data_IF_359563816710
#
_entry.id   IF_359563816710
#
_cell.length_a   1.000
_cell.length_b   1.000
_cell.length_c   1.000
_cell.angle_alpha   90.00
_cell.angle_beta   90.00
_cell.angle_gamma   90.00
#
_symmetry.space_group_name_H-M   'P 1'
#
loop_
_entity.id
_entity.type
_entity.pdbx_description
1 polymer ?
#
# COMPACT_ATOMS: atom_id res chain seq x y z
N UNK A 1 3.67 -22.11 18.37
CA UNK A 1 2.86 -22.51 17.71
C UNK A 1 1.80 -21.82 17.47
N UNK A 2 0.93 -21.09 16.58
CA UNK A 2 0.19 -20.33 16.25
C UNK A 2 -0.50 -21.10 15.30
N UNK A 3 -1.81 -21.28 15.80
CA UNK A 3 -3.05 -22.42 14.41
C UNK A 3 -3.72 -21.38 14.17
N UNK A 4 -3.96 -21.57 12.71
CA UNK A 4 -5.27 -20.68 12.37
C UNK A 4 -5.70 -21.91 12.08
N UNK A 5 -7.73 -21.46 12.41
CA UNK A 5 -8.79 -22.05 11.81
C UNK A 5 -9.92 -22.15 13.36
N UNK A 6 -10.69 -22.33 12.94
CA UNK A 6 -12.19 -22.12 14.38
C UNK A 6 -12.59 -23.88 14.00
N UNK A 7 -11.71 -24.55 13.57
CA UNK A 7 -12.05 -26.08 13.68
C UNK A 7 -11.22 -26.97 14.78
N UNK A 8 -12.27 -26.77 16.05
CA UNK A 8 -11.21 -27.79 17.12
C UNK A 8 -10.48 -29.54 16.96
N UNK A 9 -11.46 -30.07 15.87
CA UNK A 9 -10.75 -30.74 15.46
C UNK A 9 -10.10 -31.70 14.57
N UNK A 10 -9.16 -29.99 13.98
CA UNK A 10 -7.89 -29.91 13.28
C UNK A 10 -6.89 -30.62 13.95
N UNK A 11 -6.74 -32.06 13.15
CA UNK A 11 -5.37 -32.74 13.93
C UNK A 11 -3.91 -32.13 13.47
N UNK A 12 -2.85 -31.64 14.18
CA UNK A 12 -1.82 -31.41 13.89
C UNK A 12 -0.78 -32.23 13.88
N UNK A 13 0.24 -32.66 13.52
CA UNK A 13 1.68 -33.24 13.94
C UNK A 13 2.13 -32.79 14.79
N UNK A 14 2.61 -32.66 15.49
CA UNK A 14 4.55 -32.36 16.31
C UNK A 14 5.49 -33.68 16.14
N UNK A 15 6.48 -33.13 15.44
CA UNK A 15 7.76 -33.48 15.55
C UNK A 15 8.93 -32.96 16.47
N UNK A 16 9.30 -33.81 17.07
CA UNK A 16 10.66 -33.88 17.53
C UNK A 16 11.85 -33.87 17.37
N UNK A 17 12.51 -33.15 17.24
CA UNK A 17 14.17 -33.67 17.09
C UNK A 17 15.30 -33.54 18.07
N UNK A 18 16.48 -33.76 17.66
CA UNK A 18 17.40 -33.37 18.22
C UNK A 18 18.64 -32.46 17.76
N UNK A 19 18.56 -31.48 18.03
CA UNK A 19 19.39 -30.38 17.63
C UNK A 19 21.27 -30.54 18.61
N UNK A 20 22.11 -31.01 17.40
CA UNK A 20 23.19 -31.51 18.22
C UNK A 20 24.10 -30.08 17.56
N UNK A 21 23.77 -29.55 16.53
CA UNK A 21 24.58 -28.07 15.68
C UNK A 21 23.25 -27.45 15.16
N UNK A 22 23.12 -26.43 14.64
CA UNK A 22 22.64 -25.49 14.54
C UNK A 22 22.05 -25.43 13.13
N UNK A 23 22.78 -26.50 12.27
CA UNK A 23 22.90 -26.98 10.98
C UNK A 23 22.14 -28.59 11.20
N UNK A 24 21.96 -29.20 11.72
CA UNK A 24 22.02 -30.72 11.82
C UNK A 24 20.50 -31.36 13.00
N UNK A 25 19.30 -31.61 12.33
CA UNK A 25 18.83 -32.12 13.38
C UNK A 25 18.18 -33.34 13.10
N UNK A 26 17.85 -34.06 13.72
CA UNK A 26 17.66 -35.95 13.90
C UNK A 26 16.40 -35.55 14.54
N UNK A 27 15.59 -36.35 13.53
CA UNK A 27 13.73 -36.88 14.44
C UNK A 27 14.12 -37.93 15.05
N UNK A 28 13.79 -37.62 16.72
CA UNK A 28 13.30 -38.29 17.57
C UNK A 28 12.39 -38.74 17.21
N UNK A 29 11.27 -38.63 16.76
CA UNK A 29 9.82 -39.33 16.21
C UNK A 29 9.03 -38.21 16.40
N UNK A 30 7.50 -38.55 16.40
CA UNK A 30 6.56 -37.44 16.58
C UNK A 30 5.36 -37.87 17.10
N UNK A 31 4.54 -36.93 17.32
CA UNK A 31 2.98 -37.64 17.38
C UNK A 31 2.00 -36.75 17.25
N UNK A 32 0.34 -37.01 16.86
CA UNK A 32 -0.37 -36.37 16.23
C UNK A 32 -1.07 -35.86 17.80
N UNK A 33 -1.97 -34.36 17.48
CA UNK A 33 -3.06 -34.40 18.46
C UNK A 33 -3.76 -33.30 17.91
N UNK A 34 -5.07 -32.62 18.48
CA UNK A 34 -5.89 -31.51 17.69
C UNK A 34 -6.03 -30.60 19.62
N UNK A 35 -6.55 -29.53 18.79
CA UNK A 35 -6.98 -28.39 20.09
C UNK A 35 -8.03 -28.25 20.74
N UNK A 36 -9.22 -29.57 20.75
CA UNK A 36 -10.22 -30.53 21.57
C UNK A 36 -8.99 -30.68 22.43
N UNK A 37 -8.41 -31.73 21.72
CA UNK A 37 -7.41 -32.70 23.19
C UNK A 37 -6.72 -31.61 23.66
N UNK A 38 -6.36 -30.36 23.49
CA UNK A 38 -4.83 -29.63 24.50
C UNK A 38 -6.15 -29.06 25.02
N UNK A 39 -7.06 -28.62 24.75
CA UNK A 39 -8.23 -27.62 25.84
C UNK A 39 -8.22 -28.39 26.80
N UNK A 40 -9.11 -29.49 26.80
CA UNK A 40 -10.20 -30.33 27.84
C UNK A 40 -8.94 -30.81 29.42
N UNK A 41 -7.49 -30.54 29.17
CA UNK A 41 -6.65 -30.98 30.28
C UNK A 41 -6.33 -29.94 30.64
N UNK A 42 -6.60 -29.03 31.06
CA UNK A 42 -5.52 -27.82 31.48
C UNK A 42 -5.13 -28.06 32.97
N UNK A 43 -5.88 -29.38 33.40
CA UNK A 43 -5.75 -29.22 34.68
C UNK A 43 -4.73 -30.67 35.14
N UNK A 44 -4.57 -31.73 33.99
CA UNK A 44 -3.66 -32.60 33.92
C UNK A 44 -2.73 -32.68 33.13
N UNK A 45 -1.56 -32.93 33.27
CA UNK A 45 -0.33 -33.32 32.61
C UNK A 45 -0.48 -34.80 31.54
N UNK A 46 -1.14 -34.31 30.49
CA UNK A 46 -1.23 -35.45 29.52
C UNK A 46 0.30 -35.28 28.86
N UNK A 47 0.17 -37.15 28.64
CA UNK A 47 1.23 -37.72 27.99
C UNK A 47 1.20 -37.91 26.35
N UNK A 48 2.15 -37.88 25.90
CA UNK A 48 1.97 -38.05 24.54
C UNK A 48 3.44 -38.92 24.03
N UNK A 49 3.02 -40.35 23.32
CA UNK A 49 4.30 -41.11 23.30
C UNK A 49 4.78 -40.64 21.92
N UNK A 50 5.91 -40.20 22.01
CA UNK A 50 6.87 -39.83 20.55
C UNK A 50 7.33 -41.01 19.62
N UNK A 51 6.79 -41.31 18.97
CA UNK A 51 6.89 -42.59 17.78
C UNK A 51 8.12 -42.01 16.42
N UNK A 52 8.63 -42.79 16.53
CA UNK A 52 9.83 -42.84 15.38
C UNK A 52 9.09 -44.07 14.07
N UNK A 53 8.55 -43.16 13.02
CA UNK A 53 7.73 -44.61 11.98
C UNK A 53 8.80 -45.56 11.67
N UNK A 54 10.25 -45.06 11.04
CA UNK A 54 11.60 -45.76 10.80
C UNK A 54 11.75 -46.62 11.66
N UNK A 55 11.89 -46.29 12.94
CA UNK A 55 12.54 -47.41 14.38
C UNK A 55 11.11 -48.34 14.36
N UNK A 56 9.79 -47.77 14.36
CA UNK A 56 8.82 -48.70 14.59
C UNK A 56 8.78 -49.92 13.43
N UNK A 57 9.40 -49.59 11.95
CA UNK A 57 9.17 -50.69 11.34
C UNK A 57 10.20 -51.52 10.70
N UNK A 58 11.77 -51.01 11.21
CA UNK A 58 12.79 -51.84 11.73
C UNK A 58 12.72 -52.58 12.48
N UNK A 59 12.52 -52.58 14.05
CA UNK A 59 12.79 -52.52 15.29
C UNK A 59 11.37 -53.20 15.75
N UNK A 60 11.12 -54.65 15.79
CA UNK A 60 9.92 -55.17 16.17
C UNK A 60 9.74 -55.37 17.53
N UNK A 61 10.91 -54.91 18.32
CA UNK A 61 10.70 -54.77 19.70
C UNK A 61 10.45 -52.86 20.58
N UNK A 62 10.39 -52.20 19.23
CA UNK A 62 10.11 -51.21 19.85
C UNK A 62 8.90 -50.31 19.95
N UNK A 63 8.89 -49.69 21.04
CA UNK A 63 7.90 -49.44 21.57
C UNK A 63 7.58 -47.39 21.35
N UNK A 64 8.21 -47.01 21.69
CA UNK A 64 8.67 -45.19 21.49
C UNK A 64 9.68 -45.07 21.89
N UNK A 65 9.95 -43.27 21.10
CA UNK A 65 11.56 -42.73 21.59
C UNK A 65 11.74 -41.95 22.87
N UNK A 66 10.39 -41.96 23.69
CA UNK A 66 10.21 -41.23 24.76
C UNK A 66 8.42 -40.85 25.18
N UNK A 67 8.75 -39.82 25.74
CA UNK A 67 7.16 -39.07 26.55
C UNK A 67 7.51 -37.68 25.99
N UNK A 68 6.17 -37.07 25.37
CA UNK A 68 6.13 -35.88 25.16
C UNK A 68 5.17 -35.09 26.05
N UNK A 69 5.39 -34.11 27.51
CA UNK A 69 4.54 -33.99 28.91
C UNK A 69 3.76 -32.68 28.36
N UNK A 70 2.60 -32.50 27.79
CA UNK A 70 1.95 -30.90 28.03
C UNK A 70 2.35 -30.54 29.72
N UNK A 71 2.72 -29.45 30.02
CA UNK A 71 2.83 -28.83 30.96
C UNK A 71 1.87 -27.75 30.97
N UNK A 72 1.53 -26.75 30.10
CA UNK A 72 -0.08 -25.82 29.99
C UNK A 72 -0.09 -25.83 28.21
N UNK A 73 -1.82 -25.53 28.94
CA UNK A 73 -2.05 -25.02 27.20
C UNK A 73 -2.88 -23.82 27.42
N UNK A 74 -3.13 -22.81 26.97
CA UNK A 74 -3.73 -21.50 26.93
C UNK A 74 -4.40 -21.12 25.82
N UNK A 75 -5.60 -21.25 25.34
CA UNK A 75 -6.26 -20.84 24.23
C UNK A 75 -6.63 -19.63 24.45
N UNK A 76 -6.21 -18.93 23.11
CA UNK A 76 -6.56 -17.45 23.57
C UNK A 76 -7.29 -17.37 21.99
N UNK A 77 -8.48 -16.26 22.01
CA UNK A 77 -9.33 -16.53 20.68
C UNK A 77 -9.01 -15.02 20.18
N UNK A 78 -7.76 -14.99 18.97
CA UNK A 78 -7.23 -13.70 18.65
C UNK A 78 -8.90 -13.28 17.48
N UNK A 79 -8.91 -11.97 17.81
CA UNK A 79 -9.93 -11.55 16.71
C UNK A 79 -9.59 -11.44 15.31
N UNK A 80 -10.63 -11.73 14.43
CA UNK A 80 -10.76 -11.38 13.08
C UNK A 80 -10.92 -10.19 12.20
N UNK A 81 -10.67 -9.70 11.08
CA UNK A 81 -10.79 -8.96 10.28
C UNK A 81 -12.27 -8.36 10.25
N UNK A 82 -13.08 -9.64 10.42
CA UNK A 82 -14.73 -9.21 10.11
C UNK A 82 -15.07 -8.88 11.77
N UNK A 83 -14.31 -9.36 12.89
CA UNK A 83 -15.37 -8.62 14.18
C UNK A 83 -14.68 -7.45 14.23
N UNK A 84 -13.42 -6.92 13.39
CA UNK A 84 -13.25 -5.56 13.85
C UNK A 84 -14.56 -4.74 12.88
N UNK A 85 -14.64 -5.12 11.54
CA UNK A 85 -16.07 -4.56 10.86
C UNK A 85 -17.18 -4.40 11.05
N UNK A 86 -17.51 -5.28 11.24
CA UNK A 86 -18.94 -5.86 11.90
C UNK A 86 -18.63 -4.82 13.70
N UNK A 87 -17.70 -4.58 14.46
CA UNK A 87 -17.57 -3.70 15.44
C UNK A 87 -17.46 -2.70 15.25
N UNK A 88 -17.54 -2.15 13.92
CA UNK A 88 -17.82 -0.65 12.93
C UNK A 88 -16.42 0.05 12.90
N UNK A 89 -15.40 -0.53 13.00
CA UNK A 89 -14.13 -0.39 11.89
C UNK A 89 -14.50 -0.41 10.51
N UNK A 90 -14.13 1.11 9.83
CA UNK A 90 -14.31 1.50 8.79
C UNK A 90 -12.80 1.09 7.29
N UNK A 91 -13.03 0.51 6.49
CA UNK A 91 -11.75 0.80 5.96
C UNK A 91 -11.87 2.05 4.91
N UNK A 92 -11.04 2.80 4.66
CA UNK A 92 -11.32 3.82 3.76
C UNK A 92 -10.24 3.92 2.80
N UNK A 93 -10.36 4.04 1.32
CA UNK A 93 -10.25 3.53 0.28
C UNK A 93 -9.32 4.71 -0.25
N UNK A 94 -8.30 5.05 -1.23
CA UNK A 94 -7.45 6.29 -1.93
C UNK A 94 -7.11 5.44 -3.06
N UNK A 95 -6.91 6.26 -3.88
CA UNK A 95 -6.29 5.67 -5.60
C UNK A 95 -5.20 6.90 -5.71
N UNK A 96 -4.04 6.63 -6.16
CA UNK A 96 -2.89 7.69 -6.68
C UNK A 96 -2.42 6.92 -7.95
N UNK A 97 -3.02 7.56 -9.01
CA UNK A 97 -2.37 7.43 -10.63
C UNK A 97 -1.32 8.19 -10.94
N UNK A 98 -0.68 7.44 -12.30
CA UNK A 98 0.89 8.18 -12.23
C UNK A 98 0.48 8.59 -13.84
N UNK A 99 1.05 10.17 -13.80
CA UNK A 99 0.51 11.01 -15.10
C UNK A 99 2.18 11.65 -15.47
N UNK A 100 2.96 10.27 -15.28
CA UNK A 100 4.62 10.17 -15.67
C UNK A 100 4.29 10.25 -17.51
N UNK A 101 5.65 10.68 -18.12
CA UNK A 101 5.67 10.38 -19.47
C UNK A 101 6.20 8.97 -19.99
N UNK A 102 6.50 8.79 -19.03
CA UNK A 102 6.79 6.95 -19.43
C UNK A 102 5.66 5.92 -19.82
N UNK A 103 4.51 7.07 -19.84
CA UNK A 103 3.46 5.98 -19.72
C UNK A 103 2.91 6.55 -21.64
N UNK A 104 3.50 7.64 -22.10
CA UNK A 104 3.46 7.95 -23.30
C UNK A 104 1.93 8.87 -23.23
N UNK A 105 2.04 9.44 -24.65
CA UNK A 105 1.01 10.22 -25.16
C UNK A 105 -0.61 9.40 -25.28
N UNK A 106 -1.25 9.56 -24.38
CA UNK A 106 -2.75 9.45 -23.51
C UNK A 106 -3.66 9.13 -25.03
N UNK A 107 -3.11 10.03 -26.31
CA UNK A 107 -4.45 10.23 -27.23
C UNK A 107 -3.80 8.73 -27.94
N UNK A 108 -2.46 8.10 -27.91
CA UNK A 108 -2.32 6.90 -28.87
C UNK A 108 -2.36 5.60 -28.41
N UNK A 109 -2.30 4.99 -28.92
CA UNK A 109 -3.10 3.25 -28.38
C UNK A 109 -1.74 2.71 -28.31
N UNK A 110 -0.43 3.25 -28.34
CA UNK A 110 0.57 2.89 -27.46
C UNK A 110 0.81 3.28 -25.63
N UNK A 111 0.26 4.32 -25.38
CA UNK A 111 0.14 4.29 -24.25
C UNK A 111 -0.90 3.48 -23.35
N UNK A 112 -0.03 3.51 -22.26
CA UNK A 112 -0.85 2.57 -20.96
C UNK A 112 -2.07 3.64 -20.08
N UNK A 113 -2.52 4.65 -20.55
CA UNK A 113 -3.76 5.35 -20.32
C UNK A 113 -4.56 5.67 -21.63
N UNK A 114 -4.20 4.98 -22.71
CA UNK A 114 -5.07 5.12 -23.84
C UNK A 114 -6.62 4.14 -23.76
N UNK A 115 -7.58 4.76 -23.57
CA UNK A 115 -9.19 4.47 -23.51
C UNK A 115 -9.81 4.02 -25.08
N UNK A 116 -9.39 2.83 -25.22
CA UNK A 116 -9.90 2.58 -26.48
C UNK A 116 -11.88 2.24 -26.73
N UNK A 117 -12.01 2.70 -27.60
CA UNK A 117 -13.51 2.75 -27.39
C UNK A 117 -14.57 1.88 -26.87
N UNK A 118 -13.59 0.35 -26.97
CA UNK A 118 -15.00 -0.74 -26.38
C UNK A 118 -14.31 -0.99 -25.21
N UNK A 119 -12.97 -0.92 -24.46
CA UNK A 119 -12.27 -0.84 -23.31
C UNK A 119 -11.61 -0.08 -22.41
N UNK A 120 -11.65 -0.09 -21.17
CA UNK A 120 -10.64 0.89 -20.44
C UNK A 120 -9.46 0.62 -20.43
N UNK A 121 -8.38 1.78 -20.39
CA UNK A 121 -7.19 1.59 -20.31
C UNK A 121 -6.46 0.45 -18.93
N UNK A 122 -5.51 0.14 -18.91
CA UNK A 122 -4.80 -0.80 -17.83
C UNK A 122 -4.95 0.23 -16.64
N UNK A 123 -4.99 1.39 -16.42
CA UNK A 123 -5.45 2.24 -15.02
C UNK A 123 -6.87 2.25 -14.53
N UNK A 124 -7.28 2.44 -15.84
CA UNK A 124 -9.33 2.45 -15.29
C UNK A 124 -9.41 0.81 -15.06
N UNK A 125 -9.16 -0.13 -15.52
CA UNK A 125 -9.64 -1.65 -15.34
C UNK A 125 -8.87 -1.69 -13.67
N UNK A 126 -7.92 -1.15 -13.12
CA UNK A 126 -7.12 -1.60 -11.65
C UNK A 126 -8.13 -1.16 -10.48
N UNK A 127 -8.29 0.61 -11.21
CA UNK A 127 -9.35 1.10 -10.40
C UNK A 127 -10.56 0.79 -10.16
N UNK A 128 -11.33 -0.20 -10.92
CA UNK A 128 -12.58 -0.42 -11.13
C UNK A 128 -12.35 -1.68 -10.56
N UNK A 129 -11.50 -2.83 -10.95
CA UNK A 129 -11.55 -3.91 -10.04
C UNK A 129 -11.58 -4.32 -8.48
N UNK A 130 -10.22 -3.25 -8.30
CA UNK A 130 -9.88 -3.46 -6.36
C UNK A 130 -11.31 -2.58 -5.80
N UNK A 131 -11.59 -0.97 -6.58
CA UNK A 131 -12.06 -0.50 -5.84
C UNK A 131 -13.91 -0.90 -6.05
N UNK A 132 -14.65 -1.44 -6.65
CA UNK A 132 -15.68 -2.27 -6.60
C UNK A 132 -15.70 -3.27 -5.73
N UNK A 133 -14.43 -4.02 -5.05
CA UNK A 133 -14.52 -4.74 -3.67
C UNK A 133 -14.51 -4.04 -2.46
N UNK A 134 -13.69 -3.04 -2.33
CA UNK A 134 -12.92 -2.26 -1.15
C UNK A 134 -14.28 -1.22 -0.67
N UNK A 135 -15.30 -0.73 -1.84
CA UNK A 135 -16.23 -0.07 -1.70
C UNK A 135 -17.30 -0.31 -0.69
N UNK A 136 -17.02 -1.72 -0.80
CA UNK A 136 -18.39 -2.71 0.40
C UNK A 136 -18.07 -2.23 1.64
N UNK A 137 -16.58 -2.22 2.22
CA UNK A 137 -16.27 -1.43 3.46
C UNK A 137 -16.01 0.30 4.13
N UNK A 138 -16.55 0.60 3.03
CA UNK A 138 -16.56 2.38 3.50
C UNK A 138 -18.29 2.36 3.43
N UNK A 139 -18.71 2.88 4.27
CA UNK A 139 -20.32 3.38 4.47
C UNK A 139 -20.50 5.04 3.20
N UNK A 140 -19.45 5.34 3.37
CA UNK A 140 -19.66 6.93 2.89
C UNK A 140 -19.51 6.67 1.15
N UNK A 141 -18.36 6.05 0.63
CA UNK A 141 -18.21 5.86 -0.51
C UNK A 141 -17.59 7.20 -1.27
N UNK A 142 -16.78 7.41 -0.53
CA UNK A 142 -16.09 9.33 -0.31
C UNK A 142 -14.45 8.74 -0.78
N UNK A 143 -14.18 8.72 -2.19
CA UNK A 143 -12.98 8.10 -2.22
C UNK A 143 -12.03 9.24 -3.07
N UNK A 144 -11.00 9.84 -2.04
CA UNK A 144 -9.95 11.08 -2.66
C UNK A 144 -8.79 9.91 -3.59
N UNK A 145 -8.84 10.81 -4.81
CA UNK A 145 -8.28 10.43 -5.98
C UNK A 145 -7.10 11.50 -6.67
N UNK A 146 -5.79 11.24 -6.20
CA UNK A 146 -4.73 11.57 -6.54
C UNK A 146 -3.60 11.61 -8.08
N UNK A 147 -2.91 12.16 -8.21
CA UNK A 147 -2.60 12.48 -9.86
C UNK A 147 -0.94 12.50 -8.88
N UNK A 148 0.07 12.02 -9.50
CA UNK A 148 1.10 12.92 -9.52
C UNK A 148 2.24 12.55 -10.90
N UNK A 149 3.38 13.12 -10.76
CA UNK A 149 3.84 13.34 -12.45
C UNK A 149 3.14 14.10 -13.44
N UNK A 150 2.14 15.30 -13.17
CA UNK A 150 2.21 16.27 -14.50
C UNK A 150 2.28 17.38 -14.15
N UNK A 151 2.25 18.10 -15.12
CA UNK A 151 1.99 19.61 -15.48
C UNK A 151 0.70 19.97 -15.32
N UNK A 152 -0.09 20.58 -14.63
CA UNK A 152 -1.51 21.12 -14.12
C UNK A 152 -1.47 22.12 -15.01
N UNK A 153 -2.75 22.61 -15.10
CA UNK A 153 -3.20 23.49 -16.42
C UNK A 153 -2.45 24.83 -15.92
N UNK A 154 -2.18 25.35 -14.90
CA UNK A 154 -1.83 26.55 -14.36
C UNK A 154 0.22 26.53 -14.76
N UNK A 155 0.09 25.16 -15.36
CA UNK A 155 1.89 25.27 -15.74
C UNK A 155 2.70 24.80 -14.57
N UNK A 156 2.28 24.64 -13.04
CA UNK A 156 3.02 23.67 -12.18
C UNK A 156 3.46 22.11 -12.65
N UNK A 157 4.13 21.44 -12.65
CA UNK A 157 4.77 20.82 -12.23
C UNK A 157 4.45 20.03 -10.64
N UNK A 158 3.34 19.21 -10.61
CA UNK A 158 2.93 18.24 -9.26
C UNK A 158 3.24 17.05 -9.30
N UNK A 159 3.62 16.75 -7.87
CA UNK A 159 3.68 14.82 -7.87
C UNK A 159 2.82 14.79 -6.57
N UNK A 160 1.83 15.74 -6.15
CA UNK A 160 0.68 15.48 -5.21
C UNK A 160 -0.57 16.33 -6.07
N UNK A 161 -1.72 16.26 -6.49
CA UNK A 161 -2.81 16.76 -6.80
C UNK A 161 -3.81 15.83 -6.80
N UNK A 162 -4.87 16.56 -6.40
CA UNK A 162 -6.28 15.73 -6.91
C UNK A 162 -6.51 15.53 -8.32
N UNK A 163 -7.00 14.62 -8.51
CA UNK A 163 -7.65 14.46 -9.77
C UNK A 163 -8.90 15.35 -10.34
N UNK A 164 -9.28 15.50 -9.34
CA UNK A 164 -10.76 16.75 -9.34
C UNK A 164 -10.06 18.17 -9.97
N UNK A 165 -8.66 18.65 -10.10
CA UNK A 165 -8.04 19.71 -10.48
C UNK A 165 -8.73 20.51 -9.13
N UNK A 166 -9.55 20.41 -8.33
CA UNK A 166 -10.16 21.40 -7.50
C UNK A 166 -9.25 21.45 -6.49
N UNK A 167 -8.59 22.16 -5.86
CA UNK A 167 -7.38 22.78 -4.48
C UNK A 167 -8.66 22.07 -3.48
N UNK A 168 -7.96 21.24 -2.83
CA UNK A 168 -8.92 20.80 -1.25
C UNK A 168 -9.75 19.78 -1.91
N UNK A 169 -10.18 19.30 -2.51
CA UNK A 169 -11.46 18.54 -3.06
C UNK A 169 -10.83 17.21 -3.89
N UNK A 170 -9.65 16.62 -3.30
CA UNK A 170 -9.55 14.83 -3.71
C UNK A 170 -10.49 13.77 -3.58
N UNK A 171 -11.85 14.42 -3.16
CA UNK A 171 -12.87 13.20 -3.27
C UNK A 171 -13.79 13.09 -4.04
N UNK A 172 -13.84 11.71 -4.33
CA UNK A 172 -14.73 11.21 -5.33
C UNK A 172 -16.10 10.37 -5.50
N UNK A 173 -17.33 10.46 -5.43
CA UNK A 173 -18.46 9.71 -4.83
C UNK A 173 -18.60 8.17 -5.94
N UNK A 174 -18.03 7.15 -5.01
CA UNK A 174 -18.22 5.41 -5.38
C UNK A 174 -16.94 5.75 -6.41
N UNK A 175 -17.01 4.00 -6.95
CA UNK A 175 -16.06 3.80 -8.22
C UNK A 175 -15.97 4.67 -9.07
N UNK A 176 -17.52 5.16 -9.79
CA UNK A 176 -17.67 5.68 -11.39
C UNK A 176 -17.32 6.94 -11.15
N UNK A 177 -17.42 7.66 -9.94
CA UNK A 177 -16.66 8.99 -9.66
C UNK A 177 -15.12 9.36 -9.80
N UNK A 178 -14.58 8.26 -9.02
CA UNK A 178 -12.97 8.13 -9.16
C UNK A 178 -13.05 7.92 -10.89
N UNK A 179 -13.09 6.86 -11.35
CA UNK A 179 -12.95 6.94 -12.73
C UNK A 179 -13.30 8.15 -13.93
N UNK A 180 -14.65 9.05 -13.32
CA UNK A 180 -15.01 10.23 -13.96
C UNK A 180 -14.07 11.09 -14.00
N UNK A 181 -13.36 11.11 -12.78
CA UNK A 181 -12.47 12.47 -12.44
C UNK A 181 -10.93 11.72 -13.01
N UNK A 182 -10.53 10.80 -13.24
CA UNK A 182 -9.35 10.15 -13.74
C UNK A 182 -9.43 10.64 -15.28
N UNK A 183 -10.45 10.01 -16.14
CA UNK A 183 -10.87 10.56 -16.93
C UNK A 183 -10.56 11.89 -17.87
N UNK A 184 -11.46 12.65 -16.68
CA UNK A 184 -11.13 14.26 -16.46
C UNK A 184 -9.83 14.73 -16.90
N UNK A 185 -9.34 14.36 -15.84
CA UNK A 185 -8.15 14.63 -15.19
C UNK A 185 -6.70 14.57 -16.76
N UNK A 186 -6.79 13.60 -17.15
CA UNK A 186 -6.73 12.84 -18.16
C UNK A 186 -6.66 14.07 -19.77
N UNK A 187 -7.50 14.17 -19.76
CA UNK A 187 -7.90 15.75 -20.86
C UNK A 187 -6.98 16.81 -20.61
N UNK A 188 -6.84 17.31 -18.89
CA UNK A 188 -6.27 18.58 -18.78
C UNK A 188 -5.20 18.32 -18.38
N UNK A 189 -4.17 17.97 -17.79
CA UNK A 189 -3.21 17.38 -17.42
C UNK A 189 -2.00 17.40 -18.38
N UNK A 190 -0.75 17.37 -18.56
CA UNK A 190 0.28 17.00 -19.49
C UNK A 190 0.99 16.55 -18.45
N UNK A 191 1.34 15.32 -19.11
CA UNK A 191 2.60 14.29 -18.55
C UNK A 191 4.01 14.94 -18.28
N UNK A 192 4.47 14.58 -17.13
CA UNK A 192 5.70 14.93 -16.76
C UNK A 192 6.49 14.08 -16.06
N UNK A 193 7.88 14.47 -16.07
CA UNK A 193 9.07 13.49 -15.38
C UNK A 193 9.58 14.48 -13.52
N UNK A 194 10.15 13.69 -12.87
CA UNK A 194 9.88 12.64 -12.39
C UNK A 194 8.70 11.79 -12.11
N UNK A 195 8.88 10.17 -11.66
CA UNK A 195 8.21 9.33 -10.67
C UNK A 195 8.41 9.72 -9.72
N UNK A 196 7.65 10.25 -8.36
CA UNK A 196 7.79 10.49 -7.32
C UNK A 196 6.60 9.63 -6.92
N UNK A 197 6.57 8.74 -6.05
CA UNK A 197 5.63 8.04 -4.48
C UNK A 197 5.50 8.98 -3.49
N UNK A 198 6.53 9.27 -3.08
CA UNK A 198 6.55 9.69 -1.44
C UNK A 198 5.25 10.43 -1.16
N UNK A 199 5.15 11.66 -2.13
CA UNK A 199 4.17 12.99 -1.95
C UNK A 199 3.32 12.31 -1.96
N UNK A 200 2.51 11.45 -2.40
CA UNK A 200 1.48 11.08 -2.35
C UNK A 200 1.00 9.80 -1.09
N UNK A 201 1.57 9.04 -0.79
CA UNK A 201 1.72 8.11 0.09
C UNK A 201 1.92 9.43 1.56
N UNK A 202 2.60 10.45 1.56
CA UNK A 202 2.80 11.20 2.99
C UNK A 202 1.35 11.79 3.09
N UNK A 203 0.74 11.87 1.91
CA UNK A 203 -1.07 12.77 1.47
C UNK A 203 -1.41 11.51 2.46
N UNK A 204 -1.89 10.30 2.23
CA UNK A 204 -2.77 9.51 3.08
C UNK A 204 -2.63 9.26 4.05
N UNK A 205 -1.35 9.40 4.55
CA UNK A 205 -0.38 9.41 5.96
C UNK A 205 -1.05 10.29 6.60
N UNK A 206 -0.87 11.16 6.54
CA UNK A 206 -1.55 12.47 7.40
C UNK A 206 -3.02 12.18 7.19
N UNK A 207 -3.75 11.64 6.66
CA UNK A 207 -4.91 11.16 6.96
C UNK A 207 -5.05 10.17 7.78
N UNK A 208 -4.28 8.99 7.95
CA UNK A 208 -4.05 8.18 8.55
C UNK A 208 -3.54 8.03 10.16
N UNK A 209 -2.82 9.60 10.13
CA UNK A 209 -2.07 9.95 11.89
C UNK A 209 -3.29 10.54 12.77
N UNK A 210 -4.16 10.68 11.94
CA UNK A 210 -5.34 11.64 12.54
C UNK A 210 -6.00 11.05 12.97
N UNK A 211 -6.21 9.25 12.76
CA UNK A 211 -7.24 8.36 13.09
C UNK A 211 -6.86 7.25 14.00
N UNK A 212 -6.13 7.36 15.21
CA UNK A 212 -4.97 6.32 15.29
C UNK A 212 -6.04 5.49 16.53
N UNK A 213 -7.31 5.87 16.38
CA UNK A 213 -8.42 4.83 17.71
C UNK A 213 -8.94 3.54 17.06
N UNK A 214 -8.42 3.32 16.54
CA UNK A 214 -9.29 1.68 15.55
C UNK A 214 -10.49 2.38 14.95
N UNK A 215 -11.00 3.48 14.56
CA UNK A 215 -12.38 3.75 14.19
C UNK A 215 -11.97 3.41 12.40
N UNK A 216 -10.60 3.88 11.80
CA UNK A 216 -10.56 4.22 10.54
C UNK A 216 -9.43 2.59 9.72
N UNK A 217 -9.49 2.44 8.60
CA UNK A 217 -8.01 1.84 8.77
C UNK A 217 -8.07 2.29 6.83
N UNK A 218 -6.84 2.84 6.45
CA UNK A 218 -6.29 3.15 5.01
C UNK A 218 -6.10 2.01 4.27
N UNK A 219 -6.42 2.30 3.57
CA UNK A 219 -6.18 0.95 1.88
C UNK A 219 -5.70 2.23 0.93
N UNK A 220 -4.59 2.73 0.70
CA UNK A 220 -4.07 3.72 -0.73
C UNK A 220 -3.84 2.62 -1.76
N UNK A 221 -4.58 2.46 -2.76
CA UNK A 221 -3.77 2.02 -4.22
C UNK A 221 -2.76 2.82 -4.87
N UNK A 222 -1.99 2.53 -5.40
CA UNK A 222 -1.15 2.88 -6.03
C UNK A 222 -0.42 2.24 -7.40
N UNK A 223 -1.14 2.88 -8.68
CA UNK A 223 -1.17 2.41 -9.69
C UNK A 223 -0.21 3.32 -10.45
N UNK A 224 0.76 2.46 -11.20
CA UNK A 224 1.94 3.22 -11.84
C UNK A 224 2.39 2.01 -13.17
N UNK A 225 3.09 2.67 -13.74
CA UNK A 225 4.00 1.95 -15.31
C UNK A 225 5.22 0.90 -14.27
N UNK A 226 5.87 1.62 -13.28
CA UNK A 226 6.85 0.86 -12.43
C UNK A 226 7.91 1.49 -11.90
N UNK A 227 8.68 2.20 -12.60
CA UNK A 227 10.47 3.18 -12.16
C UNK A 227 9.70 4.12 -11.21
N UNK A 228 10.50 3.95 -9.90
CA UNK A 228 10.67 5.22 -9.27
C UNK A 228 11.42 5.83 -9.41
N UNK A 229 11.88 7.09 -9.23
CA UNK A 229 12.98 7.86 -9.19
C UNK A 229 13.00 8.34 -7.58
N UNK A 230 12.18 8.27 -6.99
CA UNK A 230 12.23 9.04 -5.11
C UNK A 230 12.51 7.87 -4.34
N UNK A 231 13.46 6.53 -5.15
CA UNK A 231 13.16 5.00 -3.79
C UNK A 231 13.60 5.20 -2.56
N UNK A 232 14.59 6.51 -2.03
CA UNK A 232 15.08 6.71 -0.16
C UNK A 232 13.61 7.48 -0.31
N UNK A 233 13.45 8.59 -0.91
CA UNK A 233 12.34 8.95 0.06
C UNK A 233 10.93 8.07 0.35
N UNK A 234 10.41 7.19 -0.67
CA UNK A 234 9.82 6.41 -0.66
C UNK A 234 9.73 5.23 0.29
N UNK A 235 10.48 4.89 0.07
CA UNK A 235 11.33 4.10 1.75
C UNK A 235 10.87 4.72 3.07
N UNK A 236 10.99 5.77 2.76
CA UNK A 236 11.18 6.89 4.38
C UNK A 236 9.42 7.24 4.39
N UNK A 237 8.89 7.55 3.16
CA UNK A 237 7.52 7.52 3.51
C UNK A 237 6.43 6.20 4.15
N UNK A 238 6.75 4.75 3.29
CA UNK A 238 6.42 3.96 3.92
C UNK A 238 6.91 3.29 5.15
N UNK A 239 8.34 3.94 5.71
CA UNK A 239 8.73 3.06 6.85
C UNK A 239 7.98 4.52 8.08
N UNK A 240 7.68 5.50 7.99
CA UNK A 240 7.29 6.19 8.24
C UNK A 240 5.22 6.23 8.70
N UNK A 241 4.87 5.84 7.25
CA UNK A 241 3.40 5.21 7.53
C UNK A 241 3.11 3.91 8.22
N UNK A 242 4.42 3.04 8.62
CA UNK A 242 3.96 1.99 9.25
C UNK A 242 3.57 1.69 10.24
N UNK A 243 3.81 2.70 10.60
CA UNK A 243 3.09 3.32 12.05
C UNK A 243 1.75 3.70 12.50
N UNK A 244 1.53 3.93 11.37
CA UNK A 244 -0.22 4.22 10.91
C UNK A 244 -1.23 3.46 10.65
N UNK A 245 -2.58 3.18 10.96
CA UNK A 245 -3.48 2.42 10.32
C UNK A 245 -3.59 2.42 8.89
N UNK A 246 -2.86 2.26 8.39
CA UNK A 246 -2.71 2.18 6.57
C UNK A 246 -1.65 0.63 6.35
N UNK A 247 -2.68 0.53 4.84
CA UNK A 247 -1.88 -0.04 3.66
C UNK A 247 -1.74 0.42 2.31
N UNK A 248 -0.54 0.38 1.80
CA UNK A 248 -0.19 0.32 0.70
C UNK A 248 -0.48 -0.97 -0.70
N UNK A 249 -0.86 -0.43 -1.61
CA UNK A 249 -1.20 -1.83 -2.74
C UNK A 249 -0.12 -0.99 -3.79
N UNK A 250 0.85 -1.19 -4.53
CA UNK A 250 1.68 -0.72 -6.09
C UNK A 250 0.65 -1.88 -6.57
N UNK A 251 -0.03 -1.22 -7.84
CA UNK A 251 0.00 -2.58 -9.58
C UNK A 251 0.74 -1.64 -9.99
N UNK A 252 1.42 -2.61 -10.49
CA UNK A 252 2.17 -1.56 -11.75
C UNK A 252 1.61 -2.19 -13.40
N UNK A 253 1.24 -1.61 -14.12
CA UNK A 253 0.41 -1.31 -14.78
C UNK A 253 1.84 -1.99 -16.32
N UNK A 254 3.13 -1.58 -16.29
CA UNK A 254 3.55 -1.46 -17.67
C UNK A 254 3.98 -3.12 -17.54
N UNK A 255 4.84 -3.36 -18.28
CA UNK A 255 6.23 -4.01 -18.58
C UNK A 255 7.51 -4.12 -18.15
N UNK A 256 7.46 -2.96 -17.20
CA UNK A 256 9.13 -2.82 -16.53
C UNK A 256 9.12 -3.12 -15.59
N UNK A 257 10.36 -3.36 -14.92
CA UNK A 257 10.82 -4.45 -14.07
C UNK A 257 10.32 -3.95 -12.83
N UNK A 258 9.28 -4.47 -12.00
CA UNK A 258 8.74 -4.06 -10.41
C UNK A 258 9.69 -4.54 -9.86
N UNK A 259 10.32 -6.00 -10.40
CA UNK A 259 11.06 -6.88 -9.34
C UNK A 259 11.92 -5.88 -8.66
N UNK A 260 12.86 -4.86 -8.91
CA UNK A 260 13.44 -4.04 -7.83
C UNK A 260 12.60 -3.29 -6.90
N UNK A 261 11.35 -2.74 -7.11
CA UNK A 261 10.53 -2.31 -6.24
C UNK A 261 9.88 -3.06 -5.39
N UNK A 262 9.62 -4.73 -6.13
CA UNK A 262 9.16 -5.95 -4.81
C UNK A 262 10.15 -5.87 -4.00
N UNK A 263 11.06 -6.53 -4.47
CA UNK A 263 12.29 -6.88 -3.69
C UNK A 263 12.91 -5.89 -2.13
N UNK A 264 12.37 -4.24 -2.94
CA UNK A 264 12.56 -3.79 -1.81
C UNK A 264 11.93 -3.18 -1.00
N UNK A 265 10.17 -3.57 -1.49
CA UNK A 265 9.03 -2.79 -0.28
C UNK A 265 8.56 -4.21 0.33
N UNK A 266 8.38 -5.49 -0.85
CA UNK A 266 7.61 -6.36 -0.19
C UNK A 266 8.87 -7.19 0.91
N UNK A 267 10.00 -7.07 1.53
CA UNK A 267 11.11 -7.44 1.89
C UNK A 267 10.76 -8.62 2.75
N UNK A 268 10.28 -9.84 1.99
CA UNK A 268 10.09 -11.02 3.37
C UNK A 268 10.77 -11.04 4.41
N UNK A 269 12.35 -10.79 4.52
CA UNK A 269 13.14 -11.41 5.38
C UNK A 269 13.67 -10.16 6.19
N UNK A 270 13.77 -9.47 5.47
CA UNK A 270 14.03 -8.03 6.74
C UNK A 270 13.17 -6.56 7.01
N UNK A 271 13.13 -6.14 8.36
CA UNK A 271 12.32 -5.42 8.15
C UNK A 271 12.67 -4.12 7.49
N UNK A 272 11.59 -3.30 6.33
CA UNK A 272 12.33 -1.92 5.82
C UNK A 272 13.34 -0.51 6.56
N UNK A 273 13.93 -0.62 6.14
CA UNK A 273 15.05 0.33 6.68
C UNK A 273 15.29 1.64 5.87
N UNK A 274 14.68 2.66 6.55
CA UNK A 274 14.78 3.98 6.20
C UNK A 274 16.54 4.49 6.31
N UNK A 275 16.74 5.90 5.29
CA UNK A 275 18.18 6.24 5.31
C UNK A 275 18.42 6.50 6.22
N UNK A 276 17.75 7.03 7.57
CA UNK A 276 17.50 7.60 8.29
C UNK A 276 17.64 6.59 9.85
N UNK A 277 17.91 5.37 9.71
CA UNK A 277 17.84 4.58 10.39
C UNK A 277 16.90 3.83 11.26
N UNK A 278 15.73 4.30 10.78
CA UNK A 278 14.34 3.88 11.57
C UNK A 278 13.79 2.95 10.61
N UNK A 279 13.12 1.94 11.49
CA UNK A 279 12.73 0.55 10.85
C UNK A 279 11.21 0.47 10.91
N UNK A 280 10.72 -0.33 9.81
CA UNK A 280 9.15 0.31 9.53
C UNK A 280 8.43 -1.03 10.34
N UNK A 281 7.82 -1.29 11.37
CA UNK A 281 7.24 -1.00 12.28
C UNK A 281 6.36 -2.75 11.98
N UNK A 282 5.98 -2.80 10.44
CA UNK A 282 5.21 -3.82 10.35
C UNK A 282 5.29 -3.63 8.57
N UNK A 283 5.37 -4.86 8.18
CA UNK A 283 4.45 -4.73 6.73
C UNK A 283 3.71 -4.26 6.21
N UNK A 284 3.33 -2.93 5.74
CA UNK A 284 2.03 -2.09 4.55
C UNK A 284 2.14 -2.24 3.56
N UNK A 285 3.04 -2.94 2.78
CA UNK A 285 3.17 -2.53 1.44
C UNK A 285 2.98 -4.04 0.10
N UNK A 286 2.21 -4.28 -0.44
CA UNK A 286 1.77 -5.46 -1.49
C UNK A 286 2.31 -4.50 -2.94
N UNK A 287 3.46 -5.47 -3.46
CA UNK A 287 3.12 -4.83 -4.87
C UNK A 287 3.28 -5.87 -5.80
N UNK A 288 2.27 -5.54 -7.07
CA UNK A 288 1.76 -6.81 -7.97
C UNK A 288 1.83 -6.22 -9.32
N UNK A 289 2.38 -6.96 -9.94
CA UNK A 289 2.32 -6.69 -11.70
C UNK A 289 1.40 -7.09 -12.48
N UNK A 290 0.03 -6.16 -12.84
CA UNK A 290 -1.05 -6.48 -13.76
C UNK A 290 -0.69 -7.58 -14.50
N UNK A 291 0.78 -7.76 -15.76
CA UNK A 291 0.83 -8.70 -16.42
C UNK A 291 0.54 -10.43 -15.97
N UNK A 292 0.57 -10.32 -14.42
CA UNK A 292 0.55 -11.92 -14.00
C UNK A 292 -1.10 -12.36 -14.03
N UNK A 293 -1.86 -11.26 -13.82
CA UNK A 293 -3.24 -11.55 -14.36
C UNK A 293 -3.66 -11.56 -15.29
N UNK A 294 -3.54 -10.84 -16.80
CA UNK A 294 -3.91 -11.21 -17.78
C UNK A 294 -3.02 -12.06 -18.84
N UNK A 295 -1.74 -12.51 -18.57
CA UNK A 295 -1.68 -13.49 -19.20
C UNK A 295 -1.72 -14.90 -18.63
N UNK A 296 -2.44 -15.37 -17.65
CA UNK A 296 -2.89 -16.44 -17.02
C UNK A 296 -3.79 -17.58 -17.85
N UNK A 297 -3.65 -18.57 -17.51
CA UNK A 297 -4.71 -19.83 -18.08
C UNK A 297 -5.67 -19.77 -17.09
N UNK A 298 -5.73 -18.84 -16.17
CA UNK A 298 -6.81 -18.82 -15.06
C UNK A 298 -8.25 -19.21 -15.69
N UNK A 299 -9.20 -19.95 -15.52
CA UNK A 299 -10.75 -19.50 -15.85
C UNK A 299 -11.52 -18.57 -15.18
N UNK A 300 -11.32 -17.98 -14.14
CA UNK A 300 -11.09 -16.93 -13.69
C UNK A 300 -10.89 -15.37 -14.16
N UNK A 301 -11.95 -14.39 -14.38
CA UNK A 301 -11.76 -13.45 -15.17
C UNK A 301 -10.54 -12.47 -14.40
N UNK A 302 -9.44 -12.26 -15.15
CA UNK A 302 -8.40 -11.30 -14.57
C UNK A 302 -8.46 -10.43 -14.07
N UNK A 303 -9.50 -9.45 -14.22
CA UNK A 303 -10.20 -8.26 -12.91
C UNK A 303 -10.21 -9.22 -11.59
N UNK A 304 -10.65 -10.14 -11.40
CA UNK A 304 -11.20 -11.01 -10.18
C UNK A 304 -9.93 -11.21 -9.44
N UNK A 305 -9.44 -12.30 -10.20
CA UNK A 305 -8.35 -12.82 -10.03
C UNK A 305 -6.88 -11.46 -9.24
N UNK A 306 -6.82 -10.45 -10.15
CA UNK A 306 -5.95 -9.25 -9.40
C UNK A 306 -6.83 -8.73 -8.27
N UNK A 307 -7.91 -8.30 -7.96
CA UNK A 307 -8.91 -8.12 -7.18
C UNK A 307 -8.49 -9.08 -5.50
N UNK A 308 -8.58 -10.26 -6.11
CA UNK A 308 -8.44 -11.00 -4.88
C UNK A 308 -7.46 -11.22 -4.36
N UNK A 309 -6.26 -11.39 -4.98
CA UNK A 309 -4.88 -11.82 -4.55
C UNK A 309 -4.52 -10.19 -3.99
N UNK A 310 -4.29 -9.28 -4.49
CA UNK A 310 -4.14 -8.25 -3.96
C UNK A 310 -4.52 -7.73 -2.64
N UNK A 311 -6.33 -7.92 -2.26
CA UNK A 311 -6.66 -7.94 -1.09
C UNK A 311 -6.73 -8.89 0.11
N UNK A 312 -5.87 -10.05 -0.82
CA UNK A 312 -5.63 -10.89 0.21
C UNK A 312 -5.00 -10.63 1.28
N UNK A 313 -3.93 -10.02 1.44
CA UNK A 313 -3.33 -9.32 2.28
C UNK A 313 -3.82 -8.39 3.16
N UNK A 314 -4.75 -7.50 3.08
CA UNK A 314 -5.07 -6.15 3.85
C UNK A 314 -5.64 -6.85 5.20
N UNK A 315 -6.48 -8.14 5.40
CA UNK A 315 -6.81 -8.63 6.23
C UNK A 315 -5.71 -8.69 7.37
N UNK A 316 -4.15 -9.10 7.05
CA UNK A 316 -3.02 -9.51 7.61
C UNK A 316 -2.51 -8.54 8.31
N UNK A 317 -2.34 -7.58 6.70
CA UNK A 317 -2.01 -5.97 7.06
C UNK A 317 -2.51 -5.31 8.43
N UNK A 318 -3.94 -5.34 8.25
CA UNK A 318 -4.98 -5.05 9.23
C UNK A 318 -4.61 -5.16 10.70
N UNK A 319 -4.76 -6.81 10.86
CA UNK A 319 -5.05 -7.33 12.23
C UNK A 319 -3.21 -7.00 12.44
N UNK A 320 -2.25 -7.12 12.05
CA UNK A 320 -0.76 -6.76 12.67
C UNK A 320 -0.99 -5.06 13.42
N UNK A 321 -1.50 -4.41 12.63
CA UNK A 321 -1.84 -3.14 13.33
C UNK A 321 -2.64 -3.38 14.63
N UNK A 322 -3.89 -3.82 14.44
CA UNK A 322 -4.38 -3.67 15.51
C UNK A 322 -3.96 -4.51 16.49
N UNK A 323 -3.18 -5.58 16.42
CA UNK A 323 -2.80 -6.52 17.49
C UNK A 323 -1.62 -5.74 17.97
N UNK A 324 -0.58 -4.65 17.57
CA UNK A 324 0.63 -4.46 17.82
C UNK A 324 0.18 -3.03 18.88
N UNK A 325 -0.76 -2.46 18.10
CA UNK A 325 -1.67 -1.28 19.13
C UNK A 325 -2.52 -1.73 20.33
N UNK A 326 -2.97 -3.44 20.69
CA UNK A 326 -3.93 -3.84 21.18
C UNK A 326 -5.03 -3.30 21.43
N UNK A 327 -5.41 -3.05 20.34
CA UNK A 327 -6.96 -2.92 19.94
C UNK A 327 -8.07 -3.83 19.90
N UNK A 328 -9.20 -3.45 20.11
CA UNK A 328 -9.93 -5.30 20.56
C UNK A 328 -10.85 -4.42 19.95
N UNK A 329 -11.84 -5.36 18.93
CA UNK A 329 -13.08 -4.96 18.18
C UNK A 329 -14.06 -4.49 19.48
N UNK A 330 -14.84 -3.60 18.89
CA UNK A 330 -16.63 -3.47 19.50
C UNK A 330 -17.08 -4.66 19.66
N UNK A 331 -17.60 -4.19 21.17
CA UNK A 331 -19.27 -5.46 20.67
C UNK A 331 -20.19 -4.63 19.87
N UNK A 332 -20.50 -5.94 19.39
CA UNK A 332 -21.94 -6.09 18.45
C UNK A 332 -22.97 -5.39 19.58
N UNK A 333 -23.20 -4.14 19.00
CA UNK A 333 -24.24 -3.12 19.83
C UNK A 333 -25.30 -3.48 18.76
N UNK A 334 -26.49 -4.20 18.62
CA UNK A 334 -27.50 -4.01 18.01
C UNK A 334 -28.72 -3.16 19.08
N UNK A 335 -27.89 -1.93 19.97
CA UNK A 335 -28.80 -0.69 20.54
C UNK A 335 -29.11 -0.23 19.57
N UNK A 336 -30.84 0.50 19.35
CA UNK A 336 -31.34 0.87 18.53
C UNK A 336 -30.98 2.63 19.13
N UNK A 337 -30.26 2.64 20.32
CA UNK A 337 -29.84 4.19 20.99
C UNK A 337 -28.92 4.65 20.59
N UNK A 338 -27.68 3.87 20.40
CA UNK A 338 -26.74 4.49 20.08
C UNK A 338 -26.94 5.57 18.70
N UNK A 339 -26.37 6.60 18.88
CA UNK A 339 -26.74 7.87 17.49
C UNK A 339 -25.53 6.99 16.72
N UNK A 340 -26.70 7.55 15.38
CA UNK A 340 -25.57 7.13 14.08
C UNK A 340 -24.20 7.31 14.20
N UNK A 341 -23.10 6.46 13.66
CA UNK A 341 -21.89 6.87 13.46
C UNK A 341 -22.10 8.52 12.70
N UNK A 342 -20.96 9.22 13.31
CA UNK A 342 -20.96 10.46 12.50
C UNK A 342 -19.87 10.44 11.37
N UNK A 343 -20.74 10.36 10.18
CA UNK A 343 -20.00 10.21 8.88
C UNK A 343 -18.50 10.85 8.73
N UNK A 344 -17.58 10.33 8.55
CA UNK A 344 -16.73 10.91 8.32
C UNK A 344 -16.40 12.17 7.68
N UNK A 345 -16.04 13.14 8.05
CA UNK A 345 -16.40 14.52 7.25
C UNK A 345 -15.12 15.18 6.84
N UNK A 346 -14.62 15.17 5.32
CA UNK A 346 -13.54 15.72 4.56
C UNK A 346 -13.07 16.83 5.70
N UNK A 347 -14.01 17.91 6.26
CA UNK A 347 -13.36 19.31 7.01
C UNK A 347 -13.05 19.20 8.00
N UNK A 348 -13.01 17.86 8.91
CA UNK A 348 -12.41 17.36 10.09
C UNK A 348 -10.92 17.43 10.36
N UNK A 349 -10.21 17.33 8.75
CA UNK A 349 -8.43 17.57 8.41
C UNK A 349 -8.60 19.12 8.72
N UNK A 350 -9.01 20.50 8.13
CA UNK A 350 -8.58 21.81 7.77
C UNK A 350 -7.59 22.44 8.98
N UNK A 351 -7.56 21.22 9.69
CA UNK A 351 -6.94 22.42 11.00
C UNK A 351 -5.69 21.81 10.87
N UNK A 352 -5.56 20.39 10.03
CA UNK A 352 -4.36 20.05 10.01
C UNK A 352 -2.87 20.33 8.52
N UNK A 353 -3.70 21.43 8.07
CA UNK A 353 -2.98 22.75 7.17
C UNK A 353 -1.80 23.25 7.93
N UNK A 354 -1.24 23.09 9.44
CA UNK A 354 -0.58 23.94 9.57
C UNK A 354 1.14 23.09 9.30
N UNK A 355 1.81 23.75 8.31
CA UNK A 355 3.01 23.53 7.47
C UNK A 355 3.24 22.85 6.40
N UNK A 356 3.08 24.46 5.23
CA UNK A 356 3.77 23.91 4.21
C UNK A 356 5.20 23.79 4.13
N UNK A 357 5.99 23.07 3.65
CA UNK A 357 6.98 22.42 3.66
C UNK A 357 8.25 23.69 3.47
N UNK A 358 8.98 23.86 4.10
CA UNK A 358 10.50 24.90 4.01
C UNK A 358 10.79 25.17 2.60
N UNK A 359 10.61 24.16 1.84
CA UNK A 359 11.25 24.69 0.20
C UNK A 359 10.08 25.60 -0.41
N UNK A 360 8.70 25.70 0.45
CA UNK A 360 8.33 27.06 -0.52
C UNK A 360 8.64 27.87 -0.39
N UNK A 361 8.99 28.08 1.16
CA UNK A 361 9.77 29.82 1.74
C UNK A 361 11.18 29.67 1.28
N UNK A 362 11.64 28.83 0.85
CA UNK A 362 12.75 29.35 0.62
C UNK A 362 13.00 29.73 -1.46
N UNK A 363 12.07 29.24 -2.11
CA UNK A 363 11.54 29.72 -3.38
C UNK A 363 11.06 31.32 -3.05
N UNK A 364 10.20 31.43 -2.30
CA UNK A 364 9.86 32.80 -1.86
C UNK A 364 11.09 33.80 -1.55
N UNK A 365 11.51 33.36 -1.08
CA UNK A 365 13.20 34.26 -0.57
C UNK A 365 13.84 34.31 -1.65
N UNK A 366 14.25 33.43 -2.19
CA UNK A 366 14.54 33.72 -3.80
C UNK A 366 14.34 34.03 -4.80
N UNK A 367 12.59 34.66 -4.92
CA UNK A 367 12.41 35.41 -5.73
C UNK A 367 12.31 36.80 -5.00
N UNK A 368 12.39 37.57 -3.89
CA UNK A 368 12.80 38.60 -3.13
C UNK A 368 14.19 39.06 -3.38
N UNK A 369 15.49 38.46 -3.57
CA UNK A 369 16.31 39.02 -3.57
C UNK A 369 16.85 39.03 -5.44
N UNK A 370 15.93 38.87 -5.83
CA UNK A 370 16.33 38.97 -8.00
C UNK A 370 15.75 40.10 -8.77
N UNK A 371 15.14 40.89 -7.10
CA UNK A 371 14.31 41.99 -8.24
C UNK A 371 15.58 42.95 -7.83
N UNK A 372 16.37 44.16 -9.26
CA UNK A 372 17.12 45.22 -9.10
C UNK A 372 16.33 46.52 -8.42
N UNK A 373 16.65 47.17 -7.71
CA UNK A 373 16.68 48.23 -7.47
C UNK A 373 16.97 49.03 -8.49
N UNK A 374 15.92 50.16 -8.96
CA UNK A 374 15.70 51.26 -9.59
C UNK A 374 16.50 52.27 -8.67
N UNK A 375 17.48 52.57 -9.55
CA UNK A 375 18.29 54.25 -9.58
C UNK A 375 18.44 54.82 -10.72
N UNK A 376 17.76 55.72 -10.29
CA UNK A 376 17.75 57.51 -11.61
C UNK A 376 18.91 57.71 -11.90
N UNK A 377 19.01 57.91 -12.93
CA UNK A 377 20.32 59.28 -13.05
C UNK A 377 20.47 59.07 -15.28
N UNK A 378 19.72 60.20 -15.50
CA UNK A 378 19.68 59.83 -17.17
C UNK A 378 20.85 60.50 -17.86
N UNK A 379 20.71 60.42 -18.87
CA UNK A 379 21.48 60.73 -20.60
C UNK A 379 21.20 60.69 -21.74
N UNK A 380 20.36 61.21 -22.66
CA UNK A 380 20.47 60.37 -23.66
C UNK A 380 21.70 60.56 -25.04
N UNK A 381 21.74 59.78 -25.37
CA UNK A 381 23.18 59.99 -26.43
C UNK A 381 22.06 58.74 -28.02
N UNK A 382 22.27 59.32 -28.81
CA UNK A 382 21.51 58.82 -30.47
C UNK A 382 22.22 57.85 -31.18
N UNK A 383 21.45 57.39 -32.34
CA UNK A 383 22.38 56.09 -32.22
C UNK A 383 23.02 56.60 -33.81
N UNK A 384 24.24 55.59 -33.84
CA UNK A 384 24.61 55.43 -35.64
C UNK A 384 25.08 54.17 -36.22
N UNK A 385 24.32 53.95 -37.19
CA UNK A 385 24.70 53.04 -38.37
C UNK A 385 25.61 53.03 -38.73
N UNK A 386 26.09 51.80 -39.16
CA UNK A 386 27.39 51.30 -39.87
C UNK A 386 27.27 49.85 -40.58
N UNK A 387 26.22 49.79 -41.38
CA UNK A 387 26.55 48.63 -42.49
C UNK A 387 27.92 47.72 -42.73
N UNK A 388 27.28 47.02 -43.52
CA UNK A 388 28.40 46.08 -44.20
C UNK A 388 29.55 44.41 -43.51
N UNK A 389 29.26 43.83 -44.19
CA UNK A 389 29.12 43.06 -45.41
C UNK A 389 29.83 41.27 -45.24
N UNK A 390 28.88 40.47 -45.86
CA UNK A 390 29.13 39.47 -46.70
C UNK A 390 30.40 38.56 -46.19
N UNK A 391 30.29 37.40 -46.59
CA UNK A 391 31.21 36.35 -47.27
C UNK A 391 31.85 34.94 -46.47
N UNK A 392 31.44 34.35 -46.39
CA UNK A 392 32.08 32.96 -47.06
C UNK A 392 31.73 31.61 -46.40
N UNK A 393 31.35 30.57 -47.41
CA UNK A 393 31.31 29.42 -46.88
C UNK A 393 32.56 28.37 -47.54
N UNK A 394 33.35 27.42 -47.45
CA UNK A 394 33.02 26.19 -48.17
C UNK A 394 32.94 25.20 -47.31
N UNK A 395 31.58 23.75 -47.53
CA UNK A 395 31.76 22.70 -47.27
C UNK A 395 33.47 21.83 -47.11
N UNK A 396 33.67 21.21 -46.69
CA UNK A 396 33.61 19.77 -46.54
C UNK A 396 32.82 18.73 -45.05
#
# INVERSE_FOLDING_TARGET
MTLFGSKSYKIFKVECYNCEDEATFALIGEFSTNLSDLSQQASVKKRYEIINTYKKIIKKSYKNSGECILLSCKIETEPSFLDFIQGGTEVKFAAAIDFTDSNGDPYLPTSLHYNHPHQRSPYGKVIKAIGEIIQDYDTEKLFPVLGFGAILPDGTVSHEFPCSLIPNKPYCQGIQGMLDAYDKCLRQVRFSTPTNLAPVINHIARFASATRDASHYFVMLIVTKGSIADMPNTIKAVVDASYLPMSIIIVGVGNDKLEEMEKVLNGESKSLLSSGGKVAERNIVQVEPLKNFVTGESLENPEDSLANKVLSEIPTHFLSYMKIHEFKPKPLTNDPTLPPKRPFHPTDFSHCSGGAPRQQQQQQQYRKESSPDQAEGGIPIQPQRSQKQCDNVPKL
#
